data_IF_075420509860
#
_entry.id   IF_075420509860
#
_cell.length_a   1.000
_cell.length_b   1.000
_cell.length_c   1.000
_cell.angle_alpha   90.00
_cell.angle_beta   90.00
_cell.angle_gamma   90.00
#
_symmetry.space_group_name_H-M   'P 1'
#
loop_
_entity.id
_entity.type
_entity.pdbx_description
1 polymer ?
#
# COMPACT_ATOMS: atom_id res chain seq x y z
N UNK A 1 -14.52 16.58 8.56
CA UNK A 1 -14.57 15.63 10.11
C UNK A 1 -14.45 14.72 9.97
N UNK A 2 -14.20 13.46 8.84
CA UNK A 2 -13.63 12.62 8.45
C UNK A 2 -13.24 12.26 6.68
N UNK A 3 -12.79 13.19 6.34
CA UNK A 3 -12.71 13.39 4.66
C UNK A 3 -13.81 11.26 4.12
N UNK A 4 -14.34 11.07 4.42
CA UNK A 4 -15.09 9.92 4.10
C UNK A 4 -15.87 10.44 2.53
N UNK A 5 -15.85 9.50 1.53
CA UNK A 5 -16.53 10.40 0.29
C UNK A 5 -18.01 10.40 0.48
N UNK A 6 -18.67 11.18 -0.16
CA UNK A 6 -19.91 11.21 0.05
C UNK A 6 -21.01 10.19 -0.62
N UNK A 7 -20.44 9.59 -1.59
CA UNK A 7 -21.13 8.19 -1.94
C UNK A 7 -20.78 7.00 -1.21
N UNK A 8 -20.03 6.76 -0.22
CA UNK A 8 -20.18 5.74 0.50
C UNK A 8 -21.05 6.02 2.00
N UNK A 9 -21.89 7.05 2.31
CA UNK A 9 -22.66 7.40 2.47
C UNK A 9 -24.28 7.17 2.61
N UNK A 10 -24.32 7.50 0.93
CA UNK A 10 -25.69 7.60 0.75
C UNK A 10 -26.05 6.66 -0.35
N UNK A 11 -25.06 5.92 -0.69
CA UNK A 11 -25.68 4.81 -2.00
C UNK A 11 -25.40 3.28 -2.09
N UNK A 12 -26.12 2.67 -0.94
CA UNK A 12 -25.79 0.89 -0.71
C UNK A 12 -26.94 0.32 -1.48
N UNK A 13 -27.58 1.10 -1.91
CA UNK A 13 -28.82 -0.07 -2.74
C UNK A 13 -28.71 -0.32 -4.48
N UNK A 14 -27.46 0.30 -4.85
CA UNK A 14 -26.95 -0.39 -6.13
C UNK A 14 -25.50 -0.40 -6.30
N UNK A 15 -25.18 -0.91 -5.57
CA UNK A 15 -23.13 -1.04 -5.59
C UNK A 15 -23.37 -2.43 -6.04
N UNK A 16 -22.53 -2.44 -7.53
CA UNK A 16 -21.62 -3.88 -7.60
C UNK A 16 -20.64 -3.85 -7.15
N UNK A 17 -20.36 -5.36 -7.17
CA UNK A 17 -19.00 -5.46 -7.00
C UNK A 17 -17.77 -5.02 -7.25
N UNK A 18 -17.26 -4.40 -8.83
CA UNK A 18 -16.68 -3.53 -9.02
C UNK A 18 -16.65 -2.42 -8.62
N UNK A 19 -18.18 -1.77 -8.38
CA UNK A 19 -18.44 -0.35 -7.52
C UNK A 19 -17.83 -0.19 -5.92
N UNK A 20 -17.86 -1.44 -5.64
CA UNK A 20 -17.22 -1.40 -3.93
C UNK A 20 -15.34 -1.65 -3.79
N UNK A 21 -15.02 -2.68 -4.62
CA UNK A 21 -13.65 -2.50 -4.58
C UNK A 21 -13.21 -1.36 -4.89
N UNK A 22 -13.62 -0.52 -6.08
CA UNK A 22 -13.03 1.02 -6.84
C UNK A 22 -13.23 2.01 -4.85
N UNK A 23 -14.68 1.54 -4.31
CA UNK A 23 -14.71 2.69 -3.65
C UNK A 23 -13.78 2.66 -2.08
N UNK A 24 -13.85 1.37 -1.85
CA UNK A 24 -12.81 0.41 -1.43
C UNK A 24 -11.57 1.53 -0.90
N UNK A 25 -10.60 1.44 -2.40
CA UNK A 25 -9.88 1.85 -2.67
C UNK A 25 -9.44 3.46 -2.42
N UNK A 26 -10.54 4.55 -2.50
CA UNK A 26 -10.68 5.54 -2.56
C UNK A 26 -10.39 5.77 -1.11
N UNK A 27 -11.34 4.87 -0.76
CA UNK A 27 -11.39 5.44 0.87
C UNK A 27 -9.97 5.23 1.82
N UNK A 28 -9.48 4.01 1.23
CA UNK A 28 -7.86 3.94 1.97
C UNK A 28 -7.20 5.22 1.43
N UNK A 29 -7.30 5.37 0.21
CA UNK A 29 -6.24 6.17 -0.50
C UNK A 29 -6.75 7.64 0.26
N UNK A 30 -8.10 8.21 0.14
CA UNK A 30 -8.14 9.61 0.55
C UNK A 30 -8.14 9.64 2.18
N UNK A 31 -8.69 9.02 2.63
CA UNK A 31 -9.25 9.07 4.37
C UNK A 31 -7.97 8.06 5.25
N UNK A 32 -7.62 6.65 4.90
CA UNK A 32 -6.32 6.28 5.71
C UNK A 32 -5.50 6.80 5.56
N UNK A 33 -4.61 6.80 4.38
CA UNK A 33 -3.10 7.29 4.09
C UNK A 33 -2.67 8.50 5.05
N UNK A 34 -3.39 9.52 5.23
CA UNK A 34 -3.14 10.33 5.86
C UNK A 34 -2.27 10.21 7.08
N UNK A 35 -3.95 9.22 7.58
CA UNK A 35 -3.76 9.30 9.11
C UNK A 35 -2.49 8.13 9.25
N UNK A 36 -2.11 7.18 8.51
CA UNK A 36 -0.95 6.13 8.53
C UNK A 36 0.13 7.02 8.54
N UNK A 37 0.46 7.93 7.48
CA UNK A 37 1.71 8.72 7.14
C UNK A 37 1.80 9.61 8.88
N UNK A 38 0.87 9.91 9.48
CA UNK A 38 1.33 10.86 10.88
C UNK A 38 1.53 9.63 11.93
N UNK A 39 1.48 8.50 11.69
CA UNK A 39 1.61 7.48 12.50
C UNK A 39 3.16 7.02 12.44
N UNK A 40 3.36 7.06 10.88
CA UNK A 40 4.69 6.62 10.75
C UNK A 40 5.67 7.52 11.42
N UNK A 41 5.70 8.49 10.82
CA UNK A 41 6.18 10.07 11.41
C UNK A 41 6.23 9.48 12.44
N UNK A 42 5.21 9.99 13.51
CA UNK A 42 5.50 10.14 15.38
C UNK A 42 6.32 8.60 15.62
N UNK A 43 5.64 7.63 15.33
CA UNK A 43 6.92 5.98 15.49
C UNK A 43 7.77 5.81 15.03
N UNK A 44 8.52 6.87 13.65
CA UNK A 44 9.83 6.96 13.57
C UNK A 44 10.44 8.27 14.27
N UNK A 45 9.88 8.92 15.17
CA UNK A 45 10.39 10.00 15.59
C UNK A 45 10.70 9.34 17.29
N UNK A 46 9.94 8.98 17.52
CA UNK A 46 9.87 8.34 19.14
C UNK A 46 10.49 7.22 19.36
N UNK A 47 10.39 5.91 18.57
CA UNK A 47 10.45 4.38 18.86
C UNK A 47 12.48 4.46 18.96
N UNK A 48 13.04 5.30 17.90
CA UNK A 48 14.47 5.02 17.31
C UNK A 48 15.17 5.91 18.07
N UNK A 49 16.01 5.22 18.61
CA UNK A 49 17.26 6.52 19.12
C UNK A 49 18.23 7.00 17.51
N UNK A 50 19.00 8.08 18.04
CA UNK A 50 19.92 8.47 17.19
C UNK A 50 20.57 7.48 16.32
N UNK A 51 21.40 6.86 16.73
CA UNK A 51 22.06 5.55 16.23
C UNK A 51 21.17 4.76 15.32
N UNK A 52 20.01 4.15 16.17
CA UNK A 52 19.52 3.41 15.22
C UNK A 52 18.71 3.55 13.88
N UNK A 53 18.56 5.01 13.47
CA UNK A 53 18.00 5.84 12.70
C UNK A 53 19.43 6.27 11.57
N UNK A 54 20.65 6.23 12.16
CA UNK A 54 21.64 6.04 11.49
C UNK A 54 22.10 4.53 10.76
N UNK A 55 21.35 3.75 11.39
CA UNK A 55 21.55 2.46 11.40
C UNK A 55 20.35 2.29 10.02
N UNK A 56 19.92 2.95 9.61
CA UNK A 56 18.55 2.83 8.62
C UNK A 56 17.22 1.96 9.23
N UNK A 57 17.44 1.68 10.50
CA UNK A 57 16.06 1.17 11.05
C UNK A 57 14.43 2.44 11.24
N UNK A 58 13.86 1.64 10.01
CA UNK A 58 12.23 2.83 10.43
C UNK A 58 10.86 1.86 10.43
N UNK A 59 10.26 2.30 10.89
CA UNK A 59 8.84 1.49 10.76
C UNK A 59 7.59 2.33 9.44
N UNK A 60 7.18 1.47 8.73
CA UNK A 60 6.36 1.67 7.74
C UNK A 60 5.41 0.73 7.54
N UNK A 61 3.85 1.49 7.57
CA UNK A 61 2.87 0.24 7.55
C UNK A 61 2.61 -0.12 5.82
N UNK A 62 2.82 -1.21 5.81
CA UNK A 62 2.37 -1.70 4.70
C UNK A 62 0.82 -1.40 4.40
N UNK A 63 0.59 -0.56 3.69
CA UNK A 63 -0.45 -0.63 2.99
C UNK A 63 -0.80 -1.01 1.48
N UNK A 64 -0.10 -1.85 1.12
CA UNK A 64 -0.15 -2.15 -0.12
C UNK A 64 -1.04 -3.50 0.17
N UNK A 65 -1.35 -3.94 1.00
CA UNK A 65 -2.06 -5.38 1.84
C UNK A 65 -3.78 -4.46 1.29
N UNK A 66 -3.78 -3.35 1.45
CA UNK A 66 -4.87 -2.63 1.35
C UNK A 66 -5.36 -1.89 0.42
N UNK A 67 -4.55 -1.62 -0.37
CA UNK A 67 -4.66 -1.12 -1.83
C UNK A 67 -4.32 -2.28 -3.04
N UNK A 68 -4.28 -3.50 -2.56
CA UNK A 68 -3.81 -4.30 -3.70
C UNK A 68 -5.61 -4.81 -4.20
N UNK A 69 -5.35 -4.26 -5.72
CA UNK A 69 -6.00 -4.94 -6.18
C UNK A 69 -6.19 -6.26 -6.31
N UNK A 70 -6.91 -7.19 -7.11
CA UNK A 70 -7.27 -8.97 -6.58
C UNK A 70 -5.69 -9.01 -6.92
N UNK A 71 -5.61 -10.47 -6.37
CA UNK A 71 -4.25 -11.52 -6.47
C UNK A 71 -3.77 -11.36 -7.93
N UNK A 72 -5.19 -11.58 -9.03
CA UNK A 72 -4.75 -11.57 -10.33
C UNK A 72 -4.26 -10.05 -10.61
N UNK A 73 -4.79 -8.93 -10.71
CA UNK A 73 -4.14 -7.99 -10.81
C UNK A 73 -3.10 -7.60 -10.82
N UNK A 74 -2.86 -8.31 -9.85
CA UNK A 74 -0.97 -7.85 -8.81
C UNK A 74 -0.41 -8.96 -9.75
N UNK A 75 -0.78 -10.22 -9.74
CA UNK A 75 0.16 -10.92 -10.76
C UNK A 75 0.47 -10.64 -12.26
N UNK A 76 -0.43 -9.75 -12.33
CA UNK A 76 -0.42 -9.40 -14.45
C UNK A 76 0.34 -8.11 -14.09
N UNK A 77 0.41 -7.04 -13.13
CA UNK A 77 1.12 -5.73 -12.60
C UNK A 77 2.36 -6.35 -13.20
N UNK A 78 3.18 -7.25 -12.17
CA UNK A 78 4.47 -7.53 -12.05
C UNK A 78 4.68 -8.56 -13.04
N UNK A 79 3.90 -9.25 -13.91
CA UNK A 79 3.93 -10.06 -14.83
C UNK A 79 4.64 -8.95 -16.13
N UNK A 80 3.44 -8.05 -16.20
CA UNK A 80 4.17 -7.04 -17.37
C UNK A 80 5.25 -6.16 -16.94
N UNK A 81 5.14 -5.74 -15.65
CA UNK A 81 6.73 -5.17 -15.28
C UNK A 81 7.90 -5.90 -15.45
N UNK A 82 7.71 -7.38 -15.06
CA UNK A 82 9.01 -8.01 -15.39
C UNK A 82 9.34 -8.53 -17.18
N UNK A 83 8.36 -8.33 -17.24
CA UNK A 83 8.08 -8.46 -18.96
C UNK A 83 8.83 -7.60 -20.25
N UNK A 84 8.13 -6.58 -19.77
CA UNK A 84 8.49 -5.00 -19.94
C UNK A 84 9.64 -4.82 -20.14
N UNK A 85 10.63 -5.21 -19.14
CA UNK A 85 12.15 -5.07 -18.13
C UNK A 85 12.03 -3.50 -17.51
N UNK A 86 11.38 -3.44 -17.45
CA UNK A 86 11.48 -1.77 -16.19
C UNK A 86 11.56 -2.36 -14.65
N UNK A 87 11.25 -3.64 -14.38
CA UNK A 87 11.16 -3.88 -13.30
C UNK A 87 11.65 -5.41 -12.70
N UNK A 88 12.83 -5.59 -12.04
CA UNK A 88 13.37 -6.88 -11.41
C UNK A 88 12.26 -7.67 -10.93
N UNK A 89 12.74 -8.83 -10.77
CA UNK A 89 12.13 -9.63 -9.46
C UNK A 89 12.36 -9.77 -8.56
N UNK A 90 13.58 -8.79 -8.18
CA UNK A 90 13.99 -8.17 -6.52
C UNK A 90 13.13 -7.40 -6.21
N UNK A 91 12.68 -6.13 -7.12
CA UNK A 91 12.30 -4.96 -7.13
C UNK A 91 10.21 -5.49 -7.05
N UNK A 92 10.22 -6.49 -7.26
CA UNK A 92 8.70 -6.86 -6.96
C UNK A 92 8.81 -7.72 -5.54
N UNK A 93 9.71 -8.53 -5.02
CA UNK A 93 10.12 -8.86 -3.99
C UNK A 93 9.69 -7.76 -2.93
N UNK A 94 10.73 -6.75 -2.89
CA UNK A 94 10.98 -5.71 -1.92
C UNK A 94 9.72 -4.68 -2.30
N UNK A 95 8.96 -4.87 -2.90
CA UNK A 95 7.19 -4.27 -3.09
C UNK A 95 6.68 -5.19 -2.22
N UNK A 96 6.86 -6.48 -2.22
CA UNK A 96 6.37 -7.21 -1.30
C UNK A 96 6.61 -7.48 0.06
N UNK A 97 6.91 -6.70 0.36
CA UNK A 97 8.29 -7.09 1.81
C UNK A 97 8.85 -8.63 1.87
N UNK A 98 9.12 -8.65 0.84
CA UNK A 98 10.09 -9.89 0.72
C UNK A 98 11.45 -9.59 0.44
N UNK A 99 12.66 -10.57 1.64
CA UNK A 99 14.01 -10.37 1.30
C UNK A 99 14.32 -10.32 -0.63
N UNK A 100 15.71 -10.16 -1.54
CA UNK A 100 15.51 -10.54 -2.15
C UNK A 100 16.38 -11.73 -2.47
N UNK A 101 16.59 -12.25 -3.64
CA UNK A 101 16.91 -13.81 -3.55
C UNK A 101 18.03 -13.79 -4.83
N UNK A 102 19.14 -14.33 -4.36
CA UNK A 102 20.47 -14.38 -5.95
C UNK A 102 20.06 -15.44 -6.67
N UNK A 103 20.03 -14.93 -8.02
CA UNK A 103 19.93 -15.63 -8.82
C UNK A 103 18.03 -15.89 -9.60
N UNK A 104 17.54 -14.43 -9.07
CA UNK A 104 16.31 -14.36 -9.88
C UNK A 104 16.71 -12.80 -10.89
#
# INVERSE_FOLDING_TARGET
IFNVPAHMINDLEKATFSNISEQAIQFVRYTMMPWVTNWEQELNRRLFTRAEREAGYYVRFNLAGLLRGTAKERAEFYHFAITDGWMSRNEARAFEDMNPKDGL
#
